data_IF_721754250083
#
_entry.id   IF_721754250083
#
_cell.length_a   1.000
_cell.length_b   1.000
_cell.length_c   1.000
_cell.angle_alpha   90.00
_cell.angle_beta   90.00
_cell.angle_gamma   90.00
#
_symmetry.space_group_name_H-M   'P 1'
#
loop_
_entity.id
_entity.type
_entity.pdbx_description
1 polymer ?
#
# COMPACT_ATOMS: atom_id res chain seq x y z
N UNK A 1 2.55 -3.45 -10.32
CA UNK A 1 3.66 -4.67 -9.96
C UNK A 1 3.18 -5.49 -8.81
N UNK A 2 3.40 -4.66 -7.66
CA UNK A 2 3.14 -5.34 -6.41
C UNK A 2 2.57 -6.60 -6.25
N UNK A 3 3.15 -7.55 -5.23
CA UNK A 3 2.34 -8.90 -5.02
C UNK A 3 1.02 -8.41 -4.63
N UNK A 4 0.88 -7.27 -3.79
CA UNK A 4 -0.63 -6.97 -2.99
C UNK A 4 -1.04 -6.39 -3.60
N UNK A 5 -1.16 -5.01 -4.50
CA UNK A 5 -1.91 -4.83 -5.55
C UNK A 5 -2.06 -5.72 -6.63
N UNK A 6 -1.69 -6.33 -7.20
CA UNK A 6 -2.01 -7.61 -7.92
C UNK A 6 -2.86 -8.68 -7.59
N UNK A 7 -2.46 -9.14 -6.33
CA UNK A 7 -3.89 -10.16 -5.62
C UNK A 7 -5.12 -9.64 -5.39
N UNK A 8 -5.09 -8.04 -5.04
CA UNK A 8 -6.09 -7.15 -4.91
C UNK A 8 -6.67 -7.26 -6.20
N UNK A 9 -5.78 -6.89 -7.55
CA UNK A 9 -7.32 -6.81 -8.68
C UNK A 9 -7.88 -8.06 -8.82
N UNK A 10 -6.90 -8.97 -9.07
CA UNK A 10 -7.59 -10.82 -9.05
C UNK A 10 -8.43 -10.83 -8.48
N UNK A 11 -8.62 -10.72 -7.21
CA UNK A 11 -9.86 -11.17 -6.08
C UNK A 11 -10.91 -9.96 -6.55
N UNK A 12 -10.76 -8.78 -6.92
CA UNK A 12 -12.11 -7.74 -7.56
C UNK A 12 -12.57 -8.50 -8.90
N UNK A 13 -11.50 -8.65 -9.69
CA UNK A 13 -11.98 -9.05 -11.12
C UNK A 13 -12.88 -10.41 -10.95
N UNK A 14 -12.25 -11.26 -10.35
CA UNK A 14 -13.31 -12.60 -9.90
C UNK A 14 -14.52 -12.30 -9.75
N UNK A 15 -14.86 -10.48 -9.19
CA UNK A 15 -16.60 -11.09 -9.27
C UNK A 15 -16.68 -9.63 -10.26
N UNK A 16 -17.82 -10.40 -11.14
CA UNK A 16 -18.24 -9.27 -12.64
C UNK A 16 -18.98 -8.04 -11.87
N UNK A 17 -19.53 -7.92 -10.69
CA UNK A 17 -19.99 -6.56 -10.35
C UNK A 17 -19.09 -5.32 -9.85
N UNK A 18 -17.85 -6.06 -10.24
CA UNK A 18 -16.47 -5.02 -9.52
C UNK A 18 -16.39 -4.29 -10.77
N UNK A 19 -15.81 -2.97 -11.05
CA UNK A 19 -15.08 -2.11 -12.04
C UNK A 19 -13.81 -1.76 -11.70
N UNK A 20 -12.68 -2.41 -11.94
CA UNK A 20 -11.16 -1.71 -11.31
C UNK A 20 -10.73 -1.28 -11.81
N UNK A 21 -10.40 -0.38 -11.17
CA UNK A 21 -9.25 0.72 -11.99
C UNK A 21 -7.84 0.11 -11.34
N UNK A 22 -6.83 -0.21 -11.92
CA UNK A 22 -5.76 -0.22 -11.31
C UNK A 22 -4.35 1.21 -12.15
N UNK A 23 -4.19 1.87 -10.35
CA UNK A 23 -3.22 2.97 -11.28
C UNK A 23 -1.73 2.81 -10.16
N UNK A 24 -0.81 2.86 -11.06
CA UNK A 24 0.40 2.67 -10.49
C UNK A 24 1.42 3.19 -11.59
N UNK A 25 2.88 3.66 -11.54
CA UNK A 25 3.70 4.35 -12.80
C UNK A 25 3.89 3.46 -14.28
N UNK A 26 4.00 1.92 -13.69
CA UNK A 26 3.54 0.82 -14.43
C UNK A 26 2.79 -0.46 -14.59
N UNK A 27 2.24 -0.43 -15.84
CA UNK A 27 1.51 -1.70 -16.05
C UNK A 27 1.96 -2.93 -15.40
N UNK A 28 0.83 -3.54 -14.72
CA UNK A 28 0.84 -4.85 -14.45
C UNK A 28 1.44 -5.99 -15.49
N UNK A 29 2.12 -7.05 -14.97
CA UNK A 29 3.22 -7.95 -15.94
C UNK A 29 1.66 -9.14 -16.06
N UNK A 30 0.94 -9.35 -14.92
CA UNK A 30 0.09 -10.04 -15.60
C UNK A 30 -1.64 -9.69 -16.15
N UNK A 31 -2.25 -10.97 -17.04
CA UNK A 31 -3.26 -10.74 -17.85
C UNK A 31 -4.07 -10.08 -16.73
N UNK A 32 -4.74 -9.02 -17.10
CA UNK A 32 -5.63 -8.53 -15.84
C UNK A 32 -6.97 -7.86 -17.12
N UNK A 33 -8.38 -7.44 -16.44
CA UNK A 33 -9.23 -6.96 -17.16
C UNK A 33 -9.26 -5.18 -16.53
N UNK A 34 -8.16 -4.89 -15.53
CA UNK A 34 -8.69 -3.57 -14.94
C UNK A 34 -7.88 -2.40 -15.67
N UNK A 35 -8.66 -1.65 -15.80
CA UNK A 35 -8.61 -0.10 -16.39
C UNK A 35 -7.52 0.36 -15.97
N UNK A 36 -6.13 0.49 -16.39
CA UNK A 36 -5.61 0.85 -15.82
C UNK A 36 -4.59 2.08 -16.59
N UNK A 37 -4.29 3.04 -15.45
CA UNK A 37 -3.83 4.22 -15.63
C UNK A 37 -2.55 4.59 -15.25
N UNK A 38 -1.38 5.08 -15.75
CA UNK A 38 -0.30 5.65 -15.64
C UNK A 38 0.11 6.13 -14.51
N UNK A 39 0.41 6.54 -13.53
CA UNK A 39 -0.06 7.45 -12.07
C UNK A 39 1.09 7.89 -11.69
N UNK A 40 2.34 8.47 -11.41
CA UNK A 40 3.01 9.20 -10.23
C UNK A 40 2.28 10.05 -9.02
N UNK A 41 2.02 8.81 -8.03
CA UNK A 41 1.67 9.65 -6.38
C UNK A 41 2.34 10.84 -6.06
N UNK A 42 3.27 10.81 -6.55
CA UNK A 42 4.74 12.26 -6.03
C UNK A 42 4.26 13.18 -6.76
N UNK A 43 3.71 13.06 -8.32
CA UNK A 43 3.36 14.30 -8.69
C UNK A 43 1.70 14.59 -8.05
N UNK A 44 1.64 16.29 -7.93
CA UNK A 44 0.48 16.12 -6.81
C UNK A 44 -0.74 16.91 -7.64
N UNK A 45 -0.05 17.20 -8.70
CA UNK A 45 -0.95 18.59 -9.66
C UNK A 45 -1.50 17.00 -10.81
N UNK A 46 -0.63 16.02 -11.23
CA UNK A 46 -1.31 14.85 -12.17
C UNK A 46 -2.29 13.93 -11.79
N UNK A 47 -2.35 13.87 -10.09
CA UNK A 47 -2.57 13.14 -8.95
C UNK A 47 -4.35 13.68 -8.85
N UNK A 48 -4.24 15.48 -8.56
CA UNK A 48 -5.63 16.04 -8.21
C UNK A 48 -6.21 16.11 -9.83
N UNK A 49 -5.52 16.36 -11.12
CA UNK A 49 -6.37 16.30 -12.34
C UNK A 49 -6.88 14.96 -12.79
N UNK A 50 -5.94 13.83 -12.40
CA UNK A 50 -6.55 12.36 -12.64
C UNK A 50 -7.81 11.90 -11.88
N UNK A 51 -7.26 11.92 -10.50
CA UNK A 51 -8.71 11.70 -9.70
C UNK A 51 -9.63 12.34 -9.44
N UNK A 52 -9.37 13.52 -9.57
CA UNK A 52 -10.46 14.70 -9.24
C UNK A 52 -11.46 14.12 -10.20
N UNK A 53 -11.59 14.02 -11.50
CA UNK A 53 -12.15 13.70 -12.79
C UNK A 53 -12.94 12.53 -12.69
N UNK A 54 -12.62 11.52 -11.95
CA UNK A 54 -13.10 9.52 -11.60
C UNK A 54 -14.41 9.71 -10.84
N UNK A 55 -14.72 11.23 -10.44
CA UNK A 55 -15.67 11.08 -9.27
C UNK A 55 -15.43 10.22 -7.94
N UNK A 56 -16.57 8.92 -7.59
CA UNK A 56 -16.55 8.56 -6.56
C UNK A 56 -16.17 7.17 -6.36
N UNK A 57 -15.70 6.65 -5.60
CA UNK A 57 -15.41 5.11 -5.84
C UNK A 57 -16.10 4.52 -4.38
N UNK A 58 -16.75 3.13 -4.86
CA UNK A 58 -17.19 2.26 -3.66
C UNK A 58 -15.48 1.75 -2.40
N UNK A 59 -14.83 1.29 -2.81
CA UNK A 59 -13.47 1.29 -2.46
C UNK A 59 -12.36 1.47 -3.00
N UNK A 60 -11.32 1.80 -2.09
CA UNK A 60 -9.92 2.64 -2.68
C UNK A 60 -8.98 1.46 -1.62
N UNK A 61 -8.14 0.86 -2.34
CA UNK A 61 -6.94 -0.20 -1.39
C UNK A 61 -5.74 0.69 -2.27
N UNK A 62 -5.04 1.29 -0.52
CA UNK A 62 -3.62 1.76 -0.69
C UNK A 62 -3.03 1.14 -0.68
N UNK A 63 -2.28 0.58 -1.79
CA UNK A 63 -0.96 -0.17 -1.49
C UNK A 63 0.31 0.30 -1.79
N UNK A 64 0.50 1.72 -2.53
CA UNK A 64 1.68 2.05 -3.17
C UNK A 64 2.61 2.13 -1.71
N UNK A 65 3.85 2.21 -2.46
CA UNK A 65 4.74 2.37 -1.54
C UNK A 65 6.46 2.98 -1.94
N UNK A 66 6.47 4.45 -1.68
CA UNK A 66 7.95 4.87 -2.17
C UNK A 66 9.22 4.27 -1.39
N UNK A 67 10.18 3.51 -1.36
CA UNK A 67 11.25 2.73 -1.17
C UNK A 67 12.25 2.90 -2.11
N UNK A 68 13.68 3.69 -1.32
CA UNK A 68 15.05 3.69 -1.24
C UNK A 68 15.48 2.28 -1.92
N UNK A 69 16.61 2.31 -2.36
CA UNK A 69 17.32 1.42 -2.79
C UNK A 69 17.91 0.36 -1.02
N UNK A 70 18.32 1.35 -0.55
CA UNK A 70 19.08 0.25 1.14
C UNK A 70 17.49 0.77 1.81
N UNK A 71 17.29 -0.39 1.61
CA UNK A 71 16.15 -0.84 2.21
C UNK A 71 16.00 -0.71 3.78
N UNK A 72 17.30 -1.03 4.43
CA UNK A 72 17.09 -0.47 6.01
C UNK A 72 17.63 0.62 6.52
N UNK A 73 18.11 2.00 5.71
CA UNK A 73 18.75 3.34 5.89
C UNK A 73 17.50 3.68 5.45
N UNK A 74 16.53 3.09 4.35
CA UNK A 74 15.52 4.36 4.10
C UNK A 74 14.02 4.32 4.57
N UNK A 75 14.37 3.51 5.85
CA UNK A 75 13.37 3.08 6.62
C UNK A 75 13.55 4.32 7.64
N UNK A 76 14.44 4.92 7.71
CA UNK A 76 14.53 5.93 8.95
C UNK A 76 14.95 7.40 8.59
N UNK A 77 14.95 7.51 6.47
CA UNK A 77 15.23 8.64 6.24
C UNK A 77 13.95 9.56 5.90
N UNK A 78 14.08 10.78 6.24
CA UNK A 78 13.45 11.64 6.28
C UNK A 78 12.51 11.59 5.12
N UNK A 79 13.36 11.70 4.07
CA UNK A 79 12.71 12.27 2.78
C UNK A 79 12.11 10.77 2.28
N UNK A 80 11.76 9.75 2.21
CA UNK A 80 11.32 8.55 2.23
C UNK A 80 10.04 8.63 3.07
N UNK A 81 10.03 8.85 4.32
CA UNK A 81 9.15 9.34 5.01
C UNK A 81 8.15 10.44 4.85
N UNK A 82 8.91 11.58 3.71
CA UNK A 82 7.67 12.97 3.79
C UNK A 82 7.11 12.08 2.65
N UNK A 83 7.79 11.75 1.53
CA UNK A 83 7.59 11.56 0.63
C UNK A 83 6.66 10.38 0.35
N UNK A 84 6.21 9.25 1.07
CA UNK A 84 5.49 8.47 1.23
C UNK A 84 3.77 8.94 2.05
N UNK A 85 4.23 10.03 2.91
CA UNK A 85 3.03 10.87 3.11
C UNK A 85 2.20 11.86 2.31
N UNK A 86 3.44 12.19 1.60
CA UNK A 86 2.66 13.54 0.71
C UNK A 86 2.12 12.35 -0.52
N UNK A 87 2.75 11.19 -1.15
CA UNK A 87 1.89 10.28 -1.73
C UNK A 87 0.36 9.66 -1.77
N UNK A 88 0.27 9.69 0.30
CA UNK A 88 -1.17 8.99 0.25
C UNK A 88 -1.68 10.53 0.45
N UNK A 89 -1.77 11.67 1.22
CA UNK A 89 -2.33 12.97 1.03
C UNK A 89 -2.49 13.39 -0.31
N UNK A 90 -1.85 13.77 -1.43
CA UNK A 90 -2.27 13.50 -3.37
C UNK A 90 -3.48 13.03 -3.17
N UNK A 91 -3.62 11.28 -2.68
CA UNK A 91 -4.63 10.72 -3.50
C UNK A 91 -6.02 10.98 -2.48
N UNK A 92 -6.21 11.52 -1.21
CA UNK A 92 -6.92 11.49 -0.02
C UNK A 92 -7.35 12.96 -0.99
N UNK A 93 -6.68 13.87 -1.16
CA UNK A 93 -7.05 15.25 -1.77
C UNK A 93 -7.93 15.00 -2.95
N UNK A 94 -7.55 14.44 -3.59
CA UNK A 94 -7.75 14.18 -5.02
C UNK A 94 -9.16 13.17 -5.47
N UNK A 95 -8.98 12.26 -4.59
CA UNK A 95 -10.39 11.53 -4.56
C UNK A 95 -11.92 12.20 -4.03
N UNK A 96 -12.97 12.05 -4.59
CA UNK A 96 -13.41 12.75 -4.49
C UNK A 96 -14.53 12.17 -3.00
N UNK A 97 -15.00 11.27 -3.53
CA UNK A 97 -15.81 10.15 -2.17
C UNK A 97 -15.80 8.62 -2.04
N UNK A 98 -15.84 8.18 -1.02
CA UNK A 98 -15.65 6.92 -1.24
C UNK A 98 -16.09 6.08 0.09
N UNK A 99 -16.69 4.70 -0.18
CA UNK A 99 -17.50 4.32 1.30
C UNK A 99 -16.51 3.61 1.85
N UNK A 100 -15.53 2.95 1.40
CA UNK A 100 -14.11 2.37 2.21
C UNK A 100 -13.16 2.65 1.69
N UNK A 101 -11.85 2.48 2.39
CA UNK A 101 -10.58 3.14 2.38
C UNK A 101 -9.81 1.90 3.22
N UNK A 102 -9.09 1.33 2.42
CA UNK A 102 -7.95 -0.16 2.44
C UNK A 102 -6.71 0.88 2.41
N UNK A 103 -5.76 1.04 4.07
CA UNK A 103 -4.21 0.98 4.00
C UNK A 103 -3.48 0.08 4.25
N UNK A 104 -2.31 -0.47 3.28
CA UNK A 104 -2.12 -1.27 3.36
C UNK A 104 -0.88 -0.35 4.25
N UNK A 105 0.05 -1.13 5.52
CA UNK A 105 1.27 -1.47 6.31
C UNK A 105 1.98 -2.45 6.72
N UNK A 106 2.74 -2.39 7.51
CA UNK A 106 3.16 -3.94 7.93
C UNK A 106 4.01 -3.88 9.65
N UNK A 107 4.69 -4.89 9.59
CA UNK A 107 4.73 -5.00 11.02
C UNK A 107 6.02 -4.03 11.52
N UNK A 108 6.46 -3.48 10.92
CA UNK A 108 7.05 -2.36 11.33
C UNK A 108 6.28 -1.01 12.05
N UNK A 109 4.95 -1.20 11.59
CA UNK A 109 4.16 -0.30 12.93
C UNK A 109 4.30 -1.02 14.50
N UNK A 110 4.65 -2.47 14.53
CA UNK A 110 5.01 -3.16 15.77
C UNK A 110 6.65 -3.01 16.19
N UNK A 111 7.60 -2.31 15.51
CA UNK A 111 8.38 -2.16 15.71
C UNK A 111 9.55 -3.30 15.76
N UNK A 112 8.78 -4.31 14.89
CA UNK A 112 9.91 -5.41 14.42
C UNK A 112 11.21 -5.01 13.61
N UNK A 113 11.35 -3.45 12.71
CA UNK A 113 12.91 -3.23 12.50
C UNK A 113 13.62 -2.79 13.60
N UNK A 114 13.09 -2.39 14.76
CA UNK A 114 13.93 -2.08 16.16
C UNK A 114 14.65 -3.46 17.04
N UNK A 115 13.68 -4.24 17.09
CA UNK A 115 13.73 -5.88 17.91
C UNK A 115 12.95 -5.90 17.47
N UNK A 116 12.55 -7.18 19.02
CA UNK A 116 11.79 -8.03 18.87
C UNK A 116 10.28 -7.59 19.26
N UNK A 117 9.16 -7.61 18.68
CA UNK A 117 8.39 -6.74 19.20
C UNK A 117 7.42 -8.25 19.90
N UNK A 118 6.00 -7.61 20.51
CA UNK A 118 5.06 -8.35 21.22
C UNK A 118 4.66 -9.30 20.10
N UNK A 119 4.16 -10.57 20.30
CA UNK A 119 3.75 -11.97 19.83
C UNK A 119 2.28 -12.73 20.55
N UNK A 120 1.45 -12.49 19.96
CA UNK A 120 0.65 -11.51 18.88
C UNK A 120 0.44 -9.91 18.87
N UNK A 121 1.05 -9.15 17.90
CA UNK A 121 0.97 -7.78 18.28
C UNK A 121 -0.95 -7.55 17.97
N UNK A 122 -1.08 -6.35 18.84
CA UNK A 122 -2.55 -6.14 19.09
C UNK A 122 -2.47 -4.70 18.33
N UNK A 123 -3.66 -4.45 17.86
CA UNK A 123 -3.78 -2.95 17.05
C UNK A 123 -3.85 -1.92 18.71
N UNK A 124 -4.08 -2.43 20.11
CA UNK A 124 -3.78 -1.64 21.45
C UNK A 124 -2.75 -1.38 21.72
N UNK A 125 -1.65 -1.99 21.04
CA UNK A 125 0.15 -1.90 21.39
C UNK A 125 0.18 -0.07 20.87
N UNK A 126 0.78 0.32 22.12
CA UNK A 126 1.96 1.54 21.76
C UNK A 126 2.74 1.73 21.00
N UNK A 127 2.10 2.58 19.98
CA UNK A 127 3.40 3.19 19.14
C UNK A 127 4.47 2.71 19.06
N UNK A 128 5.11 2.55 18.43
CA UNK A 128 7.26 2.81 18.88
C UNK A 128 7.27 3.64 18.24
N UNK A 129 8.59 4.57 19.49
CA UNK A 129 9.43 5.46 18.89
C UNK A 129 10.24 5.51 18.02
N UNK A 130 10.91 6.22 17.08
CA UNK A 130 11.46 6.68 15.90
C UNK A 130 10.52 6.46 14.52
N UNK A 131 11.60 7.08 13.54
CA UNK A 131 11.04 7.74 12.27
C UNK A 131 10.12 6.43 11.80
N UNK A 132 8.92 6.73 11.22
CA UNK A 132 8.19 5.66 10.94
C UNK A 132 7.18 6.84 9.65
N UNK A 133 6.91 6.04 8.59
CA UNK A 133 5.85 6.82 7.74
C UNK A 133 4.44 6.14 8.07
N UNK A 134 3.61 5.23 8.61
CA UNK A 134 2.25 4.65 8.46
C UNK A 134 2.28 5.20 9.79
N UNK A 135 2.96 5.84 10.87
CA UNK A 135 2.06 6.92 11.64
C UNK A 135 1.74 7.99 11.21
N UNK A 136 2.35 9.16 10.65
CA UNK A 136 1.11 9.98 10.14
C UNK A 136 1.00 9.58 9.05
N UNK A 137 0.87 8.73 8.05
CA UNK A 137 -0.33 7.98 7.38
C UNK A 137 -1.55 7.90 8.17
N UNK A 138 -1.42 6.68 9.17
CA UNK A 138 -2.37 6.70 9.77
C UNK A 138 -3.51 7.69 10.71
N UNK A 139 -2.43 8.68 11.23
CA UNK A 139 -3.10 9.45 11.40
C UNK A 139 -4.17 10.73 10.33
N UNK A 140 -3.28 10.80 9.17
CA UNK A 140 -3.68 11.92 7.97
C UNK A 140 -5.44 10.69 7.47
N UNK A 141 -4.99 9.33 7.33
CA UNK A 141 -6.05 8.68 7.10
C UNK A 141 -7.39 8.57 8.14
N UNK A 142 -7.13 8.88 9.70
CA UNK A 142 -8.11 8.65 10.37
C UNK A 142 -8.79 10.28 10.21
N UNK A 143 -8.00 11.18 10.26
CA UNK A 143 -8.45 12.55 9.94
C UNK A 143 -9.93 12.42 8.81
N UNK A 144 -8.77 12.03 7.98
CA UNK A 144 -9.68 12.15 6.62
C UNK A 144 -11.02 11.32 6.58
N UNK A 145 -11.48 10.13 6.99
CA UNK A 145 -12.28 9.68 7.22
C UNK A 145 -13.56 10.16 8.11
N UNK A 146 -12.82 10.62 9.44
CA UNK A 146 -13.65 11.51 10.43
C UNK A 146 -14.19 12.54 9.50
N UNK A 147 -13.60 13.25 8.70
CA UNK A 147 -14.10 14.45 7.67
C UNK A 147 -15.00 14.18 6.89
N UNK A 148 -14.61 13.27 5.80
CA UNK A 148 -15.28 12.93 4.92
C UNK A 148 -16.60 12.00 5.11
N UNK A 149 -16.60 10.96 5.98
CA UNK A 149 -17.82 10.33 6.76
C UNK A 149 -17.64 8.78 6.11
N UNK A 150 -15.86 8.43 5.37
CA UNK A 150 -15.75 7.43 5.18
C UNK A 150 -15.14 6.07 5.76
N UNK A 151 -15.75 4.67 5.85
CA UNK A 151 -15.08 3.81 6.69
C UNK A 151 -13.93 3.34 6.56
N UNK A 152 -12.91 2.84 6.83
CA UNK A 152 -11.54 2.40 6.82
C UNK A 152 -10.85 1.17 7.64
N UNK A 153 -10.37 1.07 6.67
CA UNK A 153 -9.28 -0.26 7.67
C UNK A 153 -7.26 -0.21 7.23
N UNK A 154 -6.64 -1.00 8.59
CA UNK A 154 -5.24 -0.43 8.35
C UNK A 154 -4.82 -2.27 8.27
N UNK A 155 -4.70 -2.89 7.29
CA UNK A 155 -3.93 -4.05 7.08
C UNK A 155 -2.53 -4.36 7.81
N UNK A 156 -1.61 -4.97 8.43
CA UNK A 156 -0.41 -5.12 8.89
C UNK A 156 0.18 -6.12 8.77
N UNK A 157 0.16 -7.12 7.60
CA UNK A 157 0.89 -8.01 7.28
C UNK A 157 2.16 -8.21 7.56
N UNK A 158 2.07 -9.84 8.07
CA UNK A 158 3.88 -9.53 8.26
C UNK A 158 4.58 -10.07 6.95
N UNK A 159 4.33 -10.94 6.79
CA UNK A 159 4.45 -11.92 5.53
C UNK A 159 3.53 -12.03 4.15
N UNK A 160 3.92 -11.65 3.21
CA UNK A 160 3.03 -11.61 1.82
C UNK A 160 3.87 -12.78 0.90
N UNK A 161 2.99 -13.85 0.29
CA UNK A 161 3.10 -14.31 -0.63
C UNK A 161 2.12 -14.21 -1.82
N UNK A 162 2.56 -14.85 -2.52
CA UNK A 162 1.81 -14.73 -4.13
C UNK A 162 2.49 -14.69 -5.04
N UNK A 163 1.63 -14.90 -6.78
CA UNK A 163 2.24 -14.49 -7.74
C UNK A 163 3.08 -13.25 -8.33
N UNK A 164 3.82 -12.66 -7.60
CA UNK A 164 4.30 -11.40 -8.59
C UNK A 164 5.83 -11.23 -9.14
N UNK A 165 5.87 -11.37 -10.22
CA UNK A 165 7.06 -10.80 -11.21
C UNK A 165 7.98 -10.04 -10.26
N UNK A 166 9.45 -9.93 -10.16
CA UNK A 166 10.01 -8.88 -9.91
C UNK A 166 9.80 -8.09 -8.79
N UNK A 167 9.10 -8.92 -7.65
CA UNK A 167 8.81 -8.85 -6.02
C UNK A 167 9.74 -8.94 -5.44
N UNK A 168 11.27 -8.74 -4.95
CA UNK A 168 11.94 -9.48 -3.95
C UNK A 168 11.80 -9.56 -2.88
N UNK A 169 10.47 -9.30 -2.44
CA UNK A 169 9.63 -9.49 -1.01
C UNK A 169 8.88 -10.84 -1.11
N UNK A 170 9.09 -11.44 -1.65
CA UNK A 170 8.31 -12.81 -2.07
C UNK A 170 8.16 -13.63 -1.38
N UNK A 171 7.93 -14.05 -0.28
CA UNK A 171 8.67 -15.63 0.63
C UNK A 171 8.00 -16.25 -0.40
N UNK A 172 7.36 -16.84 -1.45
CA UNK A 172 7.35 -17.80 -2.48
C UNK A 172 8.49 -18.66 -3.05
N UNK A 173 8.97 -17.23 -3.48
CA UNK A 173 10.25 -17.07 -4.44
C UNK A 173 11.71 -17.87 -3.87
N UNK A 174 11.80 -16.79 -2.49
CA UNK A 174 12.36 -17.51 -1.68
C UNK A 174 12.55 -18.58 -1.34
N UNK A 175 11.24 -19.53 -1.29
CA UNK A 175 11.16 -20.87 -0.39
C UNK A 175 11.65 -21.73 -2.02
N UNK A 176 11.24 -21.15 -3.19
CA UNK A 176 11.46 -21.77 -4.35
C UNK A 176 12.98 -22.13 -5.01
N UNK A 177 13.69 -21.16 -4.44
CA UNK A 177 14.66 -20.70 -4.53
C UNK A 177 15.52 -22.12 -4.17
N UNK A 178 15.45 -21.95 -2.69
CA UNK A 178 15.74 -22.57 -1.87
C UNK A 178 15.88 -24.40 -1.94
N UNK A 179 14.16 -24.73 -2.46
CA UNK A 179 14.21 -25.96 -2.43
C UNK A 179 14.95 -26.32 -3.69
N UNK A 180 15.12 -25.63 -4.74
CA UNK A 180 15.99 -25.98 -6.25
C UNK A 180 17.02 -26.02 -5.83
N UNK A 181 17.89 -25.14 -5.67
CA UNK A 181 19.25 -25.62 -4.94
C UNK A 181 20.02 -26.52 -4.00
N UNK A 182 18.46 -26.83 -3.31
CA UNK A 182 19.02 -28.36 -2.61
C UNK A 182 18.76 -29.67 -2.63
N UNK A 183 18.11 -29.73 -4.04
CA UNK A 183 17.48 -31.27 -4.61
C UNK A 183 19.21 -31.60 -5.16
#
# INVERSE_FOLDING_TARGET
RGLVGGGVIQSYEADAEWSVIAISRQKPLFPNKAKFISLDLTDRVAVLETLGMMGRFDRVVYAALYEKADLIAGWSDQNQIATNVAMLTNVLDAMGSTTHFTLLQGTKAYGAHLGPMRNPGKESDARTDGPNFYWPQEDLLKERAKMQGFAFNIHRPQIISGLAVGSPMNVALAVGVYAALTK
#
